data_IF_042619662590
#
_entry.id   IF_042619662590
#
_cell.length_a   1.000
_cell.length_b   1.000
_cell.length_c   1.000
_cell.angle_alpha   90.00
_cell.angle_beta   90.00
_cell.angle_gamma   90.00
#
_symmetry.space_group_name_H-M   'P 1'
#
loop_
_entity.id
_entity.type
_entity.pdbx_description
1 polymer ?
#
# COMPACT_ATOMS: atom_id res chain seq x y z
N UNK A 1 -11.44 10.49 -19.93
CA UNK A 1 -12.12 10.85 -18.89
C UNK A 1 -11.33 9.73 -17.59
N UNK A 2 -11.71 8.58 -17.53
CA UNK A 2 -11.03 7.57 -16.87
C UNK A 2 -9.78 7.37 -16.68
N UNK A 3 -8.79 7.56 -17.59
CA UNK A 3 -7.46 7.12 -18.12
C UNK A 3 -7.09 8.81 -17.19
N UNK A 4 -7.37 9.87 -17.14
CA UNK A 4 -6.89 11.01 -16.57
C UNK A 4 -6.76 10.82 -14.52
N UNK A 5 -7.79 10.04 -13.81
CA UNK A 5 -8.31 9.70 -12.82
C UNK A 5 -7.15 8.30 -12.57
N UNK A 6 -6.79 7.92 -13.45
CA UNK A 6 -5.85 6.39 -13.24
C UNK A 6 -4.36 7.43 -12.90
N UNK A 7 -4.02 8.36 -14.08
CA UNK A 7 -3.06 9.24 -13.84
C UNK A 7 -2.97 9.75 -12.59
N UNK A 8 -3.31 10.36 -12.09
CA UNK A 8 -3.55 11.22 -10.96
C UNK A 8 -3.07 10.72 -10.13
N UNK A 9 -3.88 9.36 -9.93
CA UNK A 9 -3.67 8.26 -8.41
C UNK A 9 -2.55 7.69 -8.71
N UNK A 10 -1.72 7.23 -9.83
CA UNK A 10 -0.33 7.05 -10.25
C UNK A 10 0.32 7.86 -9.43
N UNK A 11 0.03 9.61 -9.77
CA UNK A 11 1.12 10.32 -9.19
C UNK A 11 1.02 10.43 -8.01
N UNK A 12 -0.33 10.15 -7.33
CA UNK A 12 -0.27 10.48 -5.86
C UNK A 12 0.52 9.41 -5.45
N UNK A 13 0.39 7.73 -5.86
CA UNK A 13 0.98 6.96 -5.14
C UNK A 13 2.86 6.94 -5.66
N UNK A 14 3.14 7.43 -6.65
CA UNK A 14 4.49 7.84 -6.82
C UNK A 14 5.23 8.85 -5.66
N UNK A 15 3.97 10.34 -5.39
CA UNK A 15 4.63 11.18 -4.23
C UNK A 15 4.58 10.20 -3.10
N UNK A 16 3.73 9.63 -2.76
CA UNK A 16 3.61 8.94 -1.15
C UNK A 16 5.06 7.96 -1.24
N UNK A 17 5.73 7.40 -1.91
CA UNK A 17 6.80 6.32 -2.07
C UNK A 17 7.76 7.16 -2.02
N UNK A 18 7.78 8.25 -2.40
CA UNK A 18 9.19 9.17 -2.28
C UNK A 18 9.04 9.62 -0.96
N UNK A 19 7.63 10.15 -0.38
CA UNK A 19 7.20 10.41 0.91
C UNK A 19 8.17 9.50 2.02
N UNK A 20 7.71 8.07 1.74
CA UNK A 20 8.30 7.27 2.52
C UNK A 20 9.69 6.96 2.62
N UNK A 21 10.05 7.08 1.44
CA UNK A 21 11.66 7.19 1.04
C UNK A 21 12.10 7.79 2.47
N UNK A 22 12.22 9.09 2.62
CA UNK A 22 12.51 10.43 2.53
C UNK A 22 12.38 10.06 4.13
N UNK A 23 10.69 9.79 4.48
CA UNK A 23 10.92 9.55 6.41
C UNK A 23 11.54 8.37 6.73
N UNK A 24 11.82 7.09 6.13
CA UNK A 24 12.86 6.05 6.22
C UNK A 24 14.30 6.48 6.29
N UNK A 25 14.68 7.87 5.08
CA UNK A 25 16.32 7.68 5.69
C UNK A 25 16.07 8.81 6.51
N UNK A 26 15.30 9.53 6.84
CA UNK A 26 15.43 10.60 8.23
C UNK A 26 15.68 10.03 9.38
N UNK A 27 14.61 9.11 9.46
CA UNK A 27 14.90 7.73 10.46
C UNK A 27 16.05 6.77 10.86
N UNK A 28 16.43 6.73 9.33
CA UNK A 28 17.46 6.17 9.83
C UNK A 28 19.06 6.57 10.36
N UNK A 29 19.43 8.47 9.50
CA UNK A 29 19.72 8.90 10.08
C UNK A 29 19.79 9.47 11.92
N UNK A 30 18.33 9.54 12.26
CA UNK A 30 18.28 9.96 13.73
C UNK A 30 18.75 8.87 14.64
N UNK A 31 18.40 7.65 14.07
CA UNK A 31 18.73 6.26 15.04
C UNK A 31 20.46 6.11 14.55
N UNK A 32 21.34 6.04 13.51
CA UNK A 32 22.65 6.59 13.31
C UNK A 32 23.37 7.30 14.36
N UNK A 33 22.83 8.70 14.38
CA UNK A 33 23.54 9.55 14.80
C UNK A 33 22.94 9.82 16.89
N UNK A 34 22.50 8.45 17.26
CA UNK A 34 21.97 8.05 18.42
C UNK A 34 22.87 7.02 18.67
N UNK A 35 23.23 5.85 17.90
CA UNK A 35 24.50 4.90 17.95
C UNK A 35 24.75 4.62 16.60
N UNK A 36 26.36 5.26 16.27
CA UNK A 36 27.35 4.67 14.87
C UNK A 36 27.49 3.67 14.69
N UNK A 37 27.07 2.45 15.91
CA UNK A 37 26.80 1.05 15.38
C UNK A 37 25.98 0.54 14.62
N UNK A 38 24.78 1.59 14.92
CA UNK A 38 23.95 1.14 14.10
C UNK A 38 23.80 1.23 12.56
N UNK A 39 24.68 2.69 12.15
CA UNK A 39 25.13 2.99 10.44
C UNK A 39 26.01 1.59 10.01
N UNK A 40 27.02 0.97 10.87
CA UNK A 40 27.66 0.29 10.76
C UNK A 40 27.27 -1.29 10.02
N UNK A 41 25.94 -1.45 10.72
CA UNK A 41 25.51 -3.04 10.74
C UNK A 41 24.44 -2.59 10.08
N UNK A 42 23.88 -1.52 9.50
CA UNK A 42 23.21 -1.34 7.96
C UNK A 42 24.42 -1.27 6.85
N UNK A 43 25.10 -0.91 6.68
CA UNK A 43 26.96 -0.63 6.28
C UNK A 43 26.99 -2.44 5.79
N UNK A 44 27.15 -3.18 6.96
CA UNK A 44 27.84 -4.66 6.59
C UNK A 44 26.55 -5.26 6.21
N UNK A 45 25.11 -4.91 6.55
CA UNK A 45 24.13 -5.91 6.15
C UNK A 45 24.12 -5.56 4.50
N UNK A 46 24.37 -4.53 4.19
CA UNK A 46 24.47 -4.27 2.56
C UNK A 46 25.07 -4.32 1.79
N UNK A 47 26.32 -4.55 2.06
CA UNK A 47 27.52 -5.32 1.63
C UNK A 47 27.75 -7.12 1.74
N UNK A 48 26.90 -7.85 2.56
CA UNK A 48 26.39 -8.98 2.39
C UNK A 48 25.71 -9.13 1.55
N UNK A 49 24.54 -8.51 1.12
CA UNK A 49 23.15 -8.52 -0.22
C UNK A 49 24.37 -8.60 -1.35
N UNK A 50 25.46 -7.09 -1.49
CA UNK A 50 26.01 -6.66 -2.55
C UNK A 50 26.92 -7.99 -2.89
N UNK A 51 27.63 -8.41 -2.01
CA UNK A 51 28.58 -10.05 -2.24
C UNK A 51 27.90 -11.03 -2.97
N UNK A 52 26.40 -11.36 -2.06
CA UNK A 52 25.93 -12.44 -2.34
C UNK A 52 25.03 -12.33 -4.21
N UNK A 53 24.57 -10.89 -4.58
CA UNK A 53 24.25 -10.86 -5.85
C UNK A 53 26.00 -10.76 -6.80
N UNK A 54 26.70 -10.34 -6.79
CA UNK A 54 27.86 -10.46 -7.20
C UNK A 54 28.22 -11.99 -7.48
N UNK A 55 28.36 -13.10 -6.67
CA UNK A 55 28.73 -14.49 -6.97
C UNK A 55 27.68 -15.39 -7.69
N UNK A 56 26.14 -14.74 -7.48
CA UNK A 56 25.07 -15.15 -8.52
C UNK A 56 25.09 -15.30 -10.05
N UNK A 57 25.92 -13.68 -10.16
CA UNK A 57 26.51 -13.31 -11.27
C UNK A 57 27.65 -14.15 -11.90
N UNK A 58 28.33 -14.41 -11.16
CA UNK A 58 29.66 -15.14 -11.45
C UNK A 58 29.69 -16.29 -11.30
N UNK A 59 29.09 -17.48 -10.80
CA UNK A 59 28.84 -18.65 -10.41
C UNK A 59 27.64 -19.44 -11.36
N UNK A 60 27.12 -18.15 -11.78
CA UNK A 60 25.87 -19.69 -13.00
C UNK A 60 25.46 -20.84 -12.62
N UNK A 61 25.74 -21.65 -11.34
CA UNK A 61 25.51 -22.42 -10.48
C UNK A 61 25.95 -22.65 -9.18
N UNK A 62 25.11 -22.52 -7.88
CA UNK A 62 24.98 -22.77 -6.89
C UNK A 62 24.32 -22.17 -5.79
N UNK A 63 23.11 -21.48 -5.92
CA UNK A 63 22.12 -20.70 -5.32
C UNK A 63 21.65 -21.53 -3.82
N UNK A 64 21.68 -22.54 -3.71
CA UNK A 64 20.89 -23.41 -2.78
C UNK A 64 22.22 -23.20 -1.06
N UNK A 65 23.46 -22.94 -1.49
CA UNK A 65 24.04 -23.09 -0.42
C UNK A 65 24.90 -21.93 0.15
N UNK A 66 24.76 -20.97 -1.00
CA UNK A 66 25.30 -19.83 -0.31
C UNK A 66 23.73 -18.80 0.04
N UNK A 67 22.34 -19.05 -0.15
CA UNK A 67 21.58 -18.75 0.10
C UNK A 67 21.34 -18.85 1.45
N UNK A 68 21.57 -19.87 2.66
CA UNK A 68 21.24 -20.93 3.63
C UNK A 68 22.42 -19.92 4.11
N UNK A 69 23.67 -19.20 4.41
CA UNK A 69 24.33 -18.99 4.57
C UNK A 69 24.43 -17.15 4.90
N UNK A 70 24.17 -17.11 3.64
CA UNK A 70 23.80 -15.18 3.75
C UNK A 70 22.65 -15.27 4.68
N UNK A 71 21.27 -15.83 4.41
CA UNK A 71 20.34 -15.80 5.28
C UNK A 71 20.76 -16.06 7.03
N UNK A 72 21.26 -16.93 7.35
CA UNK A 72 21.71 -16.50 8.89
C UNK A 72 22.46 -15.57 9.03
N UNK A 73 23.41 -14.61 8.39
CA UNK A 73 24.40 -13.88 9.08
C UNK A 73 23.41 -12.83 8.70
N UNK A 74 22.09 -12.45 7.87
CA UNK A 74 21.21 -11.21 7.94
C UNK A 74 20.55 -11.43 9.13
N UNK A 75 20.14 -12.83 9.65
CA UNK A 75 19.28 -13.06 10.59
C UNK A 75 20.22 -12.09 12.02
N UNK A 76 21.39 -12.39 11.79
CA UNK A 76 22.39 -12.14 13.15
C UNK A 76 22.82 -10.81 13.10
N UNK A 77 22.58 -10.01 11.79
CA UNK A 77 23.00 -8.60 11.96
C UNK A 77 21.75 -8.12 12.18
N UNK A 78 20.33 -8.63 11.72
CA UNK A 78 19.08 -8.03 12.09
C UNK A 78 18.94 -8.46 13.72
N UNK A 79 19.36 -8.96 14.36
CA UNK A 79 19.04 -9.24 15.81
C UNK A 79 19.90 -8.42 16.55
N UNK A 80 21.20 -8.00 16.35
CA UNK A 80 22.22 -6.90 17.07
C UNK A 80 21.52 -5.75 16.51
N UNK A 81 20.72 -5.51 15.16
CA UNK A 81 20.66 -3.91 15.10
C UNK A 81 18.99 -3.52 15.90
N UNK A 82 18.52 -4.79 15.84
CA UNK A 82 17.05 -4.89 16.86
C UNK A 82 17.80 -4.35 18.37
N UNK A 83 18.53 -4.65 18.84
CA UNK A 83 19.23 -4.93 20.21
C UNK A 83 19.87 -3.33 19.92
N UNK A 84 20.46 -2.53 19.52
CA UNK A 84 20.84 -1.90 19.26
C UNK A 84 20.05 -0.17 19.34
N UNK A 85 19.08 -0.64 18.44
CA UNK A 85 17.70 0.09 18.54
C UNK A 85 17.26 0.70 19.39
N UNK A 86 16.84 -0.57 20.22
CA UNK A 86 16.30 -0.41 21.61
C UNK A 86 16.83 0.07 22.66
N UNK A 87 18.20 -0.02 23.07
CA UNK A 87 19.49 0.50 23.75
C UNK A 87 19.98 2.01 23.31
N UNK A 88 19.06 2.41 22.11
CA UNK A 88 19.19 3.94 21.90
C UNK A 88 17.82 4.37 21.93
N UNK A 89 16.82 4.10 22.78
CA UNK A 89 15.73 4.42 22.79
C UNK A 89 14.36 3.99 21.67
N UNK A 90 14.95 3.71 20.63
CA UNK A 90 14.28 3.09 19.92
C UNK A 90 13.37 2.23 19.11
N UNK A 91 11.71 2.06 18.87
CA UNK A 91 11.24 0.82 18.94
C UNK A 91 12.28 -0.46 17.81
N UNK A 92 11.89 -1.62 18.08
CA UNK A 92 12.66 -2.69 17.24
C UNK A 92 12.84 -2.57 15.67
N UNK A 93 11.45 -2.37 15.61
CA UNK A 93 11.35 -2.13 14.04
C UNK A 93 11.24 -1.01 13.55
N UNK A 94 12.00 0.40 14.77
CA UNK A 94 12.08 1.57 13.65
C UNK A 94 12.24 1.82 12.36
N UNK A 95 13.40 0.92 11.86
CA UNK A 95 13.66 1.21 10.43
C UNK A 95 13.05 0.58 9.41
N UNK A 96 12.05 -0.23 9.88
CA UNK A 96 11.12 -0.41 8.69
C UNK A 96 10.08 0.23 7.84
N UNK A 97 10.06 -0.08 6.64
CA UNK A 97 9.08 0.66 5.80
C UNK A 97 8.37 0.99 6.73
N UNK A 98 7.83 1.70 6.07
CA UNK A 98 6.24 2.27 6.96
C UNK A 98 5.41 2.20 5.75
N UNK A 99 4.06 1.81 5.43
CA UNK A 99 3.22 1.74 4.47
C UNK A 99 1.77 2.44 4.38
N UNK A 100 0.70 3.25 3.97
CA UNK A 100 -0.68 3.17 3.69
C UNK A 100 -1.29 2.07 3.80
N UNK A 101 -0.77 1.62 2.86
CA UNK A 101 -1.21 -0.09 2.16
C UNK A 101 -0.34 -1.02 2.61
N UNK A 102 -0.80 -2.22 3.69
CA UNK A 102 0.54 -3.40 3.40
C UNK A 102 0.08 -3.71 2.52
N UNK A 103 -1.00 -4.62 2.21
CA UNK A 103 -1.53 -5.34 0.49
C UNK A 103 0.00 -5.13 -0.57
N UNK A 104 -0.09 -3.76 -0.83
CA UNK A 104 0.57 -3.13 -2.09
C UNK A 104 1.68 -2.81 -1.56
N UNK A 105 1.92 -2.64 -0.47
CA UNK A 105 2.87 -1.35 -0.20
C UNK A 105 3.58 0.08 -0.86
N UNK A 106 2.30 0.25 -0.74
CA UNK A 106 2.25 1.71 -1.97
C UNK A 106 2.32 1.98 -3.13
N UNK A 107 2.77 0.48 -3.79
CA UNK A 107 2.88 0.24 -5.33
C UNK A 107 1.55 0.66 -6.09
N UNK A 108 0.29 0.43 -5.64
CA UNK A 108 -0.88 0.16 -6.17
C UNK A 108 -1.24 -1.09 -7.30
N UNK A 109 -0.03 -1.83 -6.95
CA UNK A 109 -0.57 -3.24 -7.44
C UNK A 109 -0.31 -4.25 -6.76
N UNK A 110 -0.69 -5.52 -6.94
CA UNK A 110 -1.04 -6.72 -6.49
C UNK A 110 -0.45 -8.10 -7.26
N UNK A 111 -0.49 -9.04 -6.74
CA UNK A 111 -0.87 -10.39 -7.49
C UNK A 111 0.60 -10.77 -8.56
N UNK A 112 1.51 -12.04 -8.48
CA UNK A 112 2.04 -12.44 -9.32
C UNK A 112 1.64 -13.60 -10.18
N UNK A 113 1.94 -14.25 -11.23
CA UNK A 113 2.42 -13.43 -12.01
C UNK A 113 1.84 -12.23 -12.82
N UNK A 114 0.77 -12.08 -12.46
CA UNK A 114 -0.22 -10.76 -13.30
C UNK A 114 -0.64 -9.79 -12.14
N UNK A 115 -0.17 -8.78 -12.97
CA UNK A 115 -0.03 -7.65 -11.80
C UNK A 115 -1.49 -6.77 -11.82
N UNK A 116 -2.54 -6.75 -10.81
CA UNK A 116 -3.96 -6.44 -10.60
C UNK A 116 -3.80 -4.87 -9.75
N UNK A 117 -4.38 -3.82 -10.39
CA UNK A 117 -4.56 -2.52 -9.70
C UNK A 117 -5.08 -3.43 -7.90
N UNK A 118 -4.45 -2.61 -7.11
CA UNK A 118 -4.55 -3.00 -5.60
C UNK A 118 -6.34 -2.51 -5.48
N UNK A 119 -7.23 -3.02 -4.26
CA UNK A 119 -8.30 -1.93 -3.88
C UNK A 119 -8.05 -1.05 -3.58
N UNK A 120 -7.26 -0.62 -3.06
CA UNK A 120 -6.70 0.59 -1.99
C UNK A 120 -6.93 1.90 -3.13
N UNK A 121 -6.17 1.49 -4.18
CA UNK A 121 -5.65 2.25 -5.73
C UNK A 121 -7.25 2.51 -6.10
N UNK A 122 -8.16 1.26 -6.33
CA UNK A 122 -9.51 1.53 -6.50
C UNK A 122 -10.45 2.76 -6.28
N UNK A 123 -10.32 2.14 -4.90
CA UNK A 123 -11.06 3.06 -3.57
C UNK A 123 -10.78 4.58 -3.95
N UNK A 124 -9.57 4.86 -4.32
CA UNK A 124 -8.77 6.71 -4.59
C UNK A 124 -9.66 6.90 -5.91
N UNK A 125 -9.27 5.82 -6.92
CA UNK A 125 -10.05 6.34 -7.92
C UNK A 125 -11.37 6.81 -8.05
N UNK A 126 -12.47 5.70 -7.25
CA UNK A 126 -14.08 6.08 -7.00
C UNK A 126 -14.13 7.25 -6.30
N UNK A 127 -13.23 7.44 -5.50
CA UNK A 127 -13.62 8.82 -4.28
C UNK A 127 -13.02 9.91 -5.11
N UNK A 128 -12.63 9.92 -6.38
CA UNK A 128 -11.33 11.39 -6.99
C UNK A 128 -12.79 11.13 -7.90
N UNK A 129 -13.82 10.11 -8.51
CA UNK A 129 -14.60 10.23 -9.33
C UNK A 129 -15.88 10.90 -8.90
N UNK A 130 -16.35 10.54 -7.73
CA UNK A 130 -17.39 11.54 -7.22
C UNK A 130 -17.17 12.80 -6.88
N UNK A 131 -15.59 12.93 -6.13
CA UNK A 131 -15.36 14.80 -6.02
C UNK A 131 -15.34 15.51 -7.02
N UNK A 132 -14.88 14.51 -8.45
CA UNK A 132 -14.86 15.77 -9.93
C UNK A 132 -16.41 15.49 -10.36
N UNK A 133 -17.23 14.89 -10.25
CA UNK A 133 -18.23 14.76 -11.05
C UNK A 133 -19.66 15.84 -10.41
N UNK A 134 -19.38 16.22 -8.95
CA UNK A 134 -19.76 17.08 -8.65
C UNK A 134 -20.87 16.53 -8.22
N UNK A 135 -21.55 15.64 -7.58
CA UNK A 135 -22.80 14.53 -7.45
C UNK A 135 -22.34 15.17 -6.06
N UNK A 136 -22.82 16.43 -6.02
CA UNK A 136 -23.48 16.55 -4.45
C UNK A 136 -24.36 15.68 -4.11
N UNK A 137 -24.06 14.84 -3.38
CA UNK A 137 -24.60 13.77 -2.60
C UNK A 137 -25.39 14.58 -1.14
N UNK A 138 -26.58 14.89 -1.79
CA UNK A 138 -27.36 15.77 -0.46
C UNK A 138 -27.54 15.17 0.77
N UNK A 139 -26.76 15.10 1.71
CA UNK A 139 -26.68 14.55 3.00
C UNK A 139 -27.97 14.35 3.37
N UNK A 140 -28.77 14.91 3.08
CA UNK A 140 -30.60 14.37 3.31
C UNK A 140 -30.99 13.61 2.24
N UNK A 141 -30.22 13.15 0.80
CA UNK A 141 -30.81 12.05 0.37
C UNK A 141 -30.24 10.52 0.74
N UNK A 142 -30.75 10.13 1.88
CA UNK A 142 -30.94 8.82 2.42
C UNK A 142 -31.90 8.07 1.94
N UNK A 143 -31.10 6.22 1.73
CA UNK A 143 -32.03 5.44 2.00
C UNK A 143 -33.68 5.77 3.03
N UNK A 144 -33.19 6.17 4.14
CA UNK A 144 -34.21 6.05 5.16
C UNK A 144 -35.30 7.27 4.81
N UNK A 145 -34.17 7.91 4.23
CA UNK A 145 -35.43 9.31 3.71
C UNK A 145 -36.42 9.45 2.61
N UNK A 146 -35.68 8.35 1.78
CA UNK A 146 -36.57 7.71 0.91
C UNK A 146 -38.17 7.90 0.60
N UNK A 147 -39.10 8.36 -0.06
CA UNK A 147 -40.82 8.47 -0.03
C UNK A 147 -40.93 7.61 -1.55
N UNK A 148 -41.60 6.24 -1.01
CA UNK A 148 -41.96 5.76 -1.75
C UNK A 148 -43.55 6.35 -2.06
N UNK A 149 -43.91 7.15 -1.54
CA UNK A 149 -45.32 7.60 -1.90
C UNK A 149 -45.31 8.70 -3.34
N UNK A 150 -44.35 9.21 -3.70
CA UNK A 150 -43.84 9.93 -4.95
C UNK A 150 -44.53 9.20 -5.84
N UNK A 151 -44.25 7.88 -6.15
CA UNK A 151 -44.73 6.81 -7.48
C UNK A 151 -45.77 6.98 -7.00
N UNK A 152 -46.88 7.13 -8.14
CA UNK A 152 -47.84 6.61 -8.58
C UNK A 152 -48.49 5.18 -8.22
N UNK A 153 -49.25 4.46 -7.70
CA UNK A 153 -50.35 3.57 -7.33
C UNK A 153 -50.71 3.17 -8.34
N UNK A 154 -50.69 3.29 -9.94
CA UNK A 154 -51.47 2.66 -10.89
C UNK A 154 -50.50 1.81 -11.34
N UNK A 155 -51.56 0.37 -11.97
CA UNK A 155 -50.62 -0.43 -12.32
C UNK A 155 -49.93 -0.07 -13.72
N UNK A 156 -48.94 -1.07 -13.82
CA UNK A 156 -48.43 -0.78 -15.13
C UNK A 156 -48.87 -1.84 -16.22
N UNK A 157 -48.16 -0.51 -17.52
CA UNK A 157 -49.25 -1.26 -19.09
C UNK A 157 -48.87 -2.58 -19.08
N UNK A 158 -46.91 -2.89 -18.51
CA UNK A 158 -46.93 -3.93 -19.20
C UNK A 158 -46.47 -5.52 -18.19
N UNK A 159 -46.98 -4.83 -16.93
CA UNK A 159 -47.02 -5.69 -16.31
C UNK A 159 -47.79 -5.95 -15.18
N UNK A 160 -48.97 -6.41 -15.39
CA UNK A 160 -50.57 -6.54 -14.71
C UNK A 160 -50.24 -7.23 -13.73
N UNK A 161 -50.66 -6.54 -12.35
CA UNK A 161 -50.15 -7.08 -10.90
C UNK A 161 -49.24 -6.59 -10.03
N UNK A 162 -48.33 -5.21 -11.10
CA UNK A 162 -46.94 -4.69 -10.18
C UNK A 162 -47.78 -2.87 -10.71
N UNK A 163 -47.31 -2.25 -9.55
CA UNK A 163 -48.04 -1.02 -9.56
C UNK A 163 -45.94 0.07 -9.53
N UNK A 164 -46.12 0.80 -9.82
CA UNK A 164 -44.87 2.03 -9.65
C UNK A 164 -44.07 1.76 -8.60
N UNK A 165 -45.37 2.13 -7.77
CA UNK A 165 -44.72 1.94 -5.89
C UNK A 165 -44.38 0.59 -5.67
N UNK A 166 -44.73 -0.36 -5.74
CA UNK A 166 -44.43 -1.53 -5.46
C UNK A 166 -43.00 -2.26 -6.34
N UNK A 167 -42.82 -1.43 -7.15
CA UNK A 167 -41.16 -1.67 -7.90
C UNK A 167 -40.48 -1.17 -7.42
N UNK A 168 -40.55 -0.28 -5.93
CA UNK A 168 -39.28 1.05 -5.36
C UNK A 168 -39.50 0.00 -3.54
N UNK A 169 -40.64 -1.04 -3.76
CA UNK A 169 -39.87 -1.35 -2.31
C UNK A 169 -39.35 -2.26 -2.27
#
# INVERSE_FOLDING_TARGET
>A
MRETLYRQVDAEYALQREKNMLEQEARQAQAEAADPVIGRLIARRMERFRRAAQAMFASGASAGQNSAALKKDIAAINRELRERLVKAGFEPDYLQPRYRCAKCRDTGFVGEPIKERCECFLARVRQLTVEREGVGLNPNETFSAYNAEIYPDTPLQKRPGHTQRSYME
#
